data_IF_248106836696
#
_entry.id   IF_248106836696
#
_cell.length_a   1.000
_cell.length_b   1.000
_cell.length_c   1.000
_cell.angle_alpha   90.00
_cell.angle_beta   90.00
_cell.angle_gamma   90.00
#
_symmetry.space_group_name_H-M   'P 1'
#
loop_
_entity.id
_entity.type
_entity.pdbx_description
1 polymer ?
#
# COMPACT_ATOMS: atom_id res chain seq x y z
N UNK A 1 -8.98 -14.22 18.90
CA UNK A 1 -7.81 -13.72 18.14
C UNK A 1 -7.25 -12.67 18.23
N UNK A 2 -6.59 -11.88 19.01
CA UNK A 2 -6.51 -10.52 18.96
C UNK A 2 -5.75 -9.59 17.87
N UNK A 3 -6.70 -8.98 17.46
CA UNK A 3 -6.33 -8.16 16.24
C UNK A 3 -5.28 -7.20 16.47
N UNK A 4 -4.05 -8.05 16.03
CA UNK A 4 -2.80 -7.14 16.58
C UNK A 4 -2.97 -5.85 15.36
N UNK A 5 -2.40 -4.51 16.17
CA UNK A 5 -2.62 -2.80 15.98
C UNK A 5 -1.68 -2.99 14.80
N UNK A 6 -2.19 -1.99 13.37
CA UNK A 6 -1.41 -2.01 12.66
C UNK A 6 -0.07 -1.56 12.83
N UNK A 7 -0.10 -0.68 13.90
CA UNK A 7 0.99 -0.19 14.34
C UNK A 7 2.51 -0.53 14.68
N UNK A 8 2.02 -1.74 15.58
CA UNK A 8 2.98 -3.02 15.89
C UNK A 8 3.64 -3.73 14.69
N UNK A 9 3.20 -3.99 13.28
CA UNK A 9 3.50 -4.52 12.44
C UNK A 9 5.06 -3.05 11.10
N UNK A 10 4.73 -2.07 12.25
CA UNK A 10 5.73 -0.77 11.54
C UNK A 10 6.87 -0.33 12.18
N UNK A 11 7.51 -0.04 11.14
CA UNK A 11 9.17 0.10 11.79
C UNK A 11 8.99 1.69 12.60
N UNK A 12 9.30 2.13 12.77
CA UNK A 12 9.52 3.65 13.96
C UNK A 12 9.60 4.25 12.70
N UNK A 13 10.47 4.32 12.08
CA UNK A 13 10.81 5.48 10.83
C UNK A 13 10.39 4.87 9.69
N UNK A 14 8.87 4.18 9.37
CA UNK A 14 8.61 3.73 8.01
C UNK A 14 8.35 4.86 7.37
N UNK A 15 7.91 4.95 6.67
CA UNK A 15 8.05 6.05 5.28
C UNK A 15 7.20 5.32 4.36
N UNK A 16 5.83 6.13 4.08
CA UNK A 16 4.75 5.64 3.52
C UNK A 16 5.31 7.24 1.96
N UNK A 17 5.32 6.67 1.08
CA UNK A 17 5.41 7.58 -0.38
C UNK A 17 4.07 6.68 -1.10
N UNK A 18 3.80 8.16 -1.57
CA UNK A 18 2.30 7.87 -2.39
C UNK A 18 2.52 8.89 -3.75
N UNK A 19 2.25 8.38 -4.52
CA UNK A 19 2.40 9.47 -5.99
C UNK A 19 0.94 9.83 -6.17
N UNK A 20 1.12 11.21 -7.34
CA UNK A 20 0.36 12.41 -7.35
C UNK A 20 -1.02 11.73 -7.44
N UNK A 21 -1.48 10.82 -8.37
CA UNK A 21 -2.20 10.34 -9.03
C UNK A 21 -2.89 9.24 -7.89
N UNK A 22 -2.17 8.72 -7.09
CA UNK A 22 -3.18 8.10 -5.79
C UNK A 22 -3.61 8.80 -4.86
N UNK A 23 -3.29 9.59 -4.70
CA UNK A 23 -3.95 10.93 -4.07
C UNK A 23 -4.83 12.01 -4.33
N UNK A 24 -6.15 12.35 -3.48
CA UNK A 24 -7.38 13.53 -4.29
C UNK A 24 -6.54 14.85 -4.48
N UNK A 25 -5.38 15.27 -3.24
CA UNK A 25 -4.40 16.43 -3.78
C UNK A 25 -3.43 16.28 -4.70
N UNK A 26 -3.48 15.74 -5.99
CA UNK A 26 -2.77 15.36 -7.33
C UNK A 26 -1.58 16.42 -7.04
N UNK A 27 -0.39 15.72 -5.91
CA UNK A 27 0.67 15.77 -5.23
C UNK A 27 1.06 14.62 -4.72
N UNK A 28 2.44 14.82 -4.98
CA UNK A 28 3.00 13.14 -4.70
C UNK A 28 2.96 13.70 -3.08
N UNK A 29 2.99 12.92 -2.09
CA UNK A 29 2.94 12.46 -0.16
C UNK A 29 4.06 11.73 0.44
N UNK A 30 4.44 12.64 1.35
CA UNK A 30 5.17 11.30 2.12
C UNK A 30 4.86 11.27 3.47
N UNK A 31 4.92 10.39 4.28
CA UNK A 31 4.22 10.35 4.93
C UNK A 31 5.57 9.27 5.78
N UNK A 32 6.03 10.07 7.46
CA UNK A 32 6.80 9.55 7.96
C UNK A 32 6.63 9.22 9.26
N UNK A 33 6.78 7.89 9.95
CA UNK A 33 6.70 8.02 11.37
C UNK A 33 5.74 6.79 11.55
N UNK A 34 5.53 5.47 12.36
CA UNK A 34 4.62 4.79 12.67
C UNK A 34 2.79 5.17 12.92
N UNK A 35 3.34 5.98 13.68
CA UNK A 35 1.50 6.75 14.23
C UNK A 35 1.13 7.41 13.01
N UNK A 36 2.15 8.19 12.78
CA UNK A 36 1.47 9.04 10.89
C UNK A 36 1.19 7.98 10.24
N UNK A 37 1.90 7.18 10.00
CA UNK A 37 1.55 6.44 8.94
C UNK A 37 -0.29 5.45 9.07
N UNK A 38 0.28 4.92 10.56
CA UNK A 38 -0.57 4.23 10.86
C UNK A 38 -2.29 5.03 11.06
N UNK A 39 -2.74 6.11 11.16
CA UNK A 39 -3.17 7.09 11.25
C UNK A 39 -3.88 7.20 9.32
N UNK A 40 -2.99 7.84 8.83
CA UNK A 40 -3.17 7.47 7.25
C UNK A 40 -3.55 6.27 6.86
N UNK A 41 -3.76 5.19 7.15
CA UNK A 41 -3.74 3.61 6.56
C UNK A 41 -5.53 3.43 7.21
N UNK A 42 -5.28 3.68 8.58
CA UNK A 42 -7.21 3.60 8.89
C UNK A 42 -7.92 5.02 8.29
N UNK A 43 -7.46 5.87 8.19
CA UNK A 43 -8.31 6.83 7.48
C UNK A 43 -8.33 6.34 5.65
N UNK A 44 -7.84 5.50 5.37
CA UNK A 44 -7.85 4.93 4.09
C UNK A 44 -8.05 3.74 3.83
N UNK A 45 -8.83 2.83 5.11
CA UNK A 45 -8.92 1.50 5.09
C UNK A 45 -10.73 1.25 4.78
N UNK A 46 -11.48 2.42 4.39
CA UNK A 46 -12.89 2.46 3.82
C UNK A 46 -12.59 2.39 2.27
N UNK A 47 -11.38 2.80 2.00
CA UNK A 47 -10.96 2.77 0.19
C UNK A 47 -10.29 1.23 0.16
N UNK A 48 -9.59 0.45 1.14
CA UNK A 48 -9.43 -0.95 1.40
C UNK A 48 -10.32 -2.18 1.05
N UNK A 49 -11.58 -1.78 1.03
CA UNK A 49 -12.45 -2.77 1.07
C UNK A 49 -12.66 -3.12 -0.56
N UNK A 50 -12.32 -2.74 -1.49
CA UNK A 50 -12.12 -2.81 -2.98
C UNK A 50 -10.35 -3.46 -3.13
N UNK A 51 -9.57 -3.55 -2.20
CA UNK A 51 -8.34 -4.54 -2.05
C UNK A 51 -7.89 -5.69 -2.28
N UNK A 52 -7.46 -6.44 -2.78
CA UNK A 52 -7.59 -7.92 -3.30
C UNK A 52 -5.94 -8.26 -2.77
N UNK A 53 -5.42 -8.77 -2.06
CA UNK A 53 -3.91 -9.27 -2.07
C UNK A 53 -3.55 -9.86 -3.28
N UNK A 54 -2.21 -9.38 -3.73
CA UNK A 54 -1.62 -9.53 -5.14
C UNK A 54 -0.23 -10.24 -4.87
N UNK A 55 0.07 -10.58 -5.67
CA UNK A 55 1.75 -10.50 -5.99
C UNK A 55 2.57 -9.42 -6.63
N UNK A 56 3.11 -8.93 -6.19
CA UNK A 56 3.60 -7.54 -7.47
C UNK A 56 4.73 -7.45 -7.65
N UNK A 57 5.24 -7.85 -8.99
CA UNK A 57 6.64 -8.20 -8.95
C UNK A 57 7.48 -9.48 -8.23
N UNK A 58 6.35 -10.38 -7.69
CA UNK A 58 6.47 -11.43 -6.85
C UNK A 58 6.74 -10.94 -5.60
N UNK A 59 6.45 -10.02 -5.32
CA UNK A 59 6.37 -9.77 -3.70
C UNK A 59 4.94 -9.52 -3.12
N UNK A 60 4.92 -9.89 -1.46
CA UNK A 60 3.09 -9.65 -1.31
C UNK A 60 3.24 -8.22 -1.22
N UNK A 61 1.78 -7.85 -1.95
CA UNK A 61 1.27 -6.62 -2.29
C UNK A 61 -0.49 -6.69 -2.38
N UNK A 62 -1.25 -5.24 -2.07
CA UNK A 62 -2.40 -5.19 -2.02
C UNK A 62 -2.54 -4.21 -3.57
N UNK A 63 -3.43 -4.85 -4.15
CA UNK A 63 -4.38 -4.24 -5.59
C UNK A 63 -5.38 -4.33 -5.62
N UNK A 64 -5.64 -2.40 -5.94
CA UNK A 64 -7.33 -1.92 -6.18
C UNK A 64 -7.68 -2.23 -7.71
N UNK A 65 -8.84 -2.91 -7.57
CA UNK A 65 -9.34 -2.78 -8.70
C UNK A 65 -10.96 -1.91 -8.64
N UNK A 66 -10.87 -0.76 -9.91
CA UNK A 66 -12.14 -0.44 -10.05
C UNK A 66 -13.22 -0.65 -11.48
N UNK A 67 -13.75 -1.37 -11.34
CA UNK A 67 -14.99 -1.81 -12.86
C UNK A 67 -13.89 -2.61 -13.89
N UNK A 68 -12.70 -3.47 -13.24
CA UNK A 68 -12.08 -4.16 -13.87
C UNK A 68 -10.55 -3.41 -13.82
N UNK A 69 -10.55 -2.28 -13.54
CA UNK A 69 -9.01 -1.82 -14.17
C UNK A 69 -8.27 -1.80 -12.92
N UNK A 70 -6.99 -1.84 -12.89
CA UNK A 70 -6.15 -1.49 -12.24
C UNK A 70 -6.14 -0.35 -11.81
N UNK A 71 -6.21 0.56 -10.58
CA UNK A 71 -6.35 1.63 -10.11
C UNK A 71 -5.41 2.13 -9.20
N UNK A 72 -4.71 1.20 -8.26
CA UNK A 72 -3.94 1.52 -6.94
C UNK A 72 -3.05 0.01 -6.71
N UNK A 73 -1.82 0.26 -6.54
CA UNK A 73 -1.21 -0.81 -6.28
C UNK A 73 -0.07 -0.53 -4.81
N UNK A 74 -0.63 -1.13 -3.86
CA UNK A 74 -0.06 -1.15 -2.57
C UNK A 74 1.63 -2.12 -2.57
N UNK A 75 2.70 -1.75 -2.76
CA UNK A 75 3.88 -2.32 -2.29
C UNK A 75 4.63 -1.83 -0.46
N UNK A 76 4.86 -2.85 -0.40
CA UNK A 76 5.95 -3.22 0.78
C UNK A 76 7.55 -3.22 1.15
N UNK A 77 8.04 -2.68 1.98
CA UNK A 77 9.77 -2.74 1.97
C UNK A 77 9.42 -3.42 3.50
N UNK A 78 9.51 -4.68 3.77
CA UNK A 78 10.15 -5.40 4.89
C UNK A 78 10.93 -5.81 5.37
N UNK A 79 11.84 -5.25 6.63
CA UNK A 79 12.94 -5.64 7.07
C UNK A 79 12.91 -6.30 8.73
N UNK A 80 13.59 -7.27 8.83
CA UNK A 80 13.36 -7.74 9.89
C UNK A 80 12.04 -7.62 10.38
N UNK A 81 10.85 -8.34 9.82
CA UNK A 81 9.71 -8.60 10.28
C UNK A 81 8.72 -7.13 10.19
N UNK A 82 9.48 -6.00 10.37
CA UNK A 82 8.28 -5.36 10.27
C UNK A 82 8.71 -4.11 8.97
N UNK A 83 7.57 -3.46 8.32
CA UNK A 83 7.27 -2.73 7.72
C UNK A 83 8.15 -1.43 7.75
N UNK A 84 8.95 -1.72 6.95
CA UNK A 84 10.02 0.01 6.99
C UNK A 84 9.92 1.02 5.57
N UNK A 85 8.77 0.48 4.78
CA UNK A 85 8.55 1.25 3.32
C UNK A 85 6.97 1.02 3.03
N UNK A 86 6.44 1.54 2.69
CA UNK A 86 4.64 1.57 1.84
C UNK A 86 4.74 2.54 0.51
N UNK A 87 4.59 1.87 -0.70
CA UNK A 87 4.76 2.88 -1.90
C UNK A 87 3.50 2.66 -2.22
N UNK A 88 2.68 3.77 -2.42
CA UNK A 88 0.84 4.12 -2.96
C UNK A 88 1.10 4.30 -5.06
N UNK A 89 0.72 3.15 -5.52
CA UNK A 89 1.36 3.52 -7.08
C UNK A 89 -0.29 3.90 -7.74
N UNK A 90 -0.48 5.28 -7.94
CA UNK A 90 -1.42 5.37 -8.43
C UNK A 90 -1.80 5.78 -9.99
N UNK A 91 -0.09 5.84 -10.53
CA UNK A 91 0.14 6.57 -11.82
C UNK A 91 0.19 5.67 -13.08
N UNK A 92 -0.97 5.33 -13.90
CA UNK A 92 -0.98 4.52 -15.31
C UNK A 92 0.15 3.83 -15.54
N UNK A 93 0.92 4.58 -16.29
CA UNK A 93 2.10 4.68 -16.58
C UNK A 93 3.22 3.12 -15.59
N UNK A 94 3.40 3.73 -14.48
CA UNK A 94 3.75 2.84 -13.41
C UNK A 94 2.66 1.41 -13.31
N UNK A 95 1.96 1.37 -13.19
CA UNK A 95 0.50 0.56 -12.52
C UNK A 95 0.67 -0.28 -14.26
N UNK A 96 1.32 0.00 -15.27
CA UNK A 96 1.30 -1.00 -16.37
C UNK A 96 2.85 -1.61 -16.98
N UNK A 97 3.63 -1.29 -15.94
CA UNK A 97 4.83 -2.05 -15.44
C UNK A 97 5.28 -2.90 -14.50
N UNK A 98 4.09 -3.13 -13.60
CA UNK A 98 4.36 -3.91 -12.80
C UNK A 98 3.49 -5.52 -13.22
N UNK A 99 4.28 -6.30 -13.06
CA UNK A 99 4.01 -7.83 -12.71
C UNK A 99 2.98 -7.74 -11.71
N UNK A 100 1.84 -8.30 -12.07
CA UNK A 100 0.46 -9.01 -10.98
C UNK A 100 0.11 -10.27 -11.05
N UNK A 101 0.14 -10.91 -10.22
CA UNK A 101 0.12 -12.33 -10.12
C UNK A 101 -1.17 -12.41 -8.71
N UNK A 102 -2.07 -13.50 -8.68
CA UNK A 102 -2.78 -14.08 -7.55
C UNK A 102 -1.92 -14.71 -6.30
N UNK A 103 -1.95 -14.67 -5.44
CA UNK A 103 -1.22 -15.15 -4.64
C UNK A 103 -1.70 -16.39 -4.66
N UNK A 104 -0.79 -17.78 -4.72
CA UNK A 104 -1.19 -19.49 -4.50
C UNK A 104 -1.97 -19.67 -3.13
N UNK A 105 -2.99 -20.30 -2.47
CA UNK A 105 -3.77 -20.13 -1.63
C UNK A 105 -3.60 -21.19 -0.43
#
# INVERSE_FOLDING_TARGET
>A
MATRPLISLLHPDVVLHADALAVPKARPVVVRGAQTVAKSATAAASRAQFTGLALVNGLPGLAMLRHGRLCLVLTFTVTDGLITEIDVIGDPARLAALDLAVPEA
#
